data_IF_679278593824
#
_entry.id   IF_679278593824
#
_cell.length_a   1.000
_cell.length_b   1.000
_cell.length_c   1.000
_cell.angle_alpha   90.00
_cell.angle_beta   90.00
_cell.angle_gamma   90.00
#
_symmetry.space_group_name_H-M   'P 1'
#
loop_
_entity.id
_entity.type
_entity.pdbx_description
1 polymer ?
#
# COMPACT_ATOMS: atom_id res chain seq x y z
N UNK A 1 -6.89 31.96 56.82
CA UNK A 1 -6.33 31.87 58.20
C UNK A 1 -5.51 30.33 57.90
N UNK A 2 -4.19 31.16 57.77
CA UNK A 2 -3.28 29.78 57.66
C UNK A 2 -3.07 28.87 58.78
N UNK A 3 -2.48 27.46 58.82
CA UNK A 3 -1.87 26.47 58.92
C UNK A 3 -1.94 25.10 58.40
N UNK A 4 -0.50 25.22 57.28
CA UNK A 4 0.41 24.31 57.95
C UNK A 4 0.87 23.10 59.11
N UNK A 5 0.73 21.99 58.18
CA UNK A 5 2.68 20.81 58.84
C UNK A 5 2.35 20.08 58.02
N UNK A 6 3.56 20.14 57.15
CA UNK A 6 4.46 18.77 56.29
C UNK A 6 4.72 18.08 57.71
N UNK A 7 4.88 16.57 57.78
CA UNK A 7 5.36 15.59 58.16
C UNK A 7 5.92 13.99 56.98
N UNK A 8 6.85 14.75 56.50
CA UNK A 8 7.81 13.78 55.77
C UNK A 8 8.16 12.88 57.32
N UNK A 9 7.98 11.61 56.68
CA UNK A 9 8.96 10.36 57.34
C UNK A 9 9.56 10.03 56.49
N UNK A 10 10.89 10.22 55.98
CA UNK A 10 12.02 9.52 55.74
C UNK A 10 12.51 8.29 56.91
N UNK A 11 12.46 7.09 56.85
CA UNK A 11 13.14 5.84 57.27
C UNK A 11 14.75 5.66 56.26
N UNK A 12 15.48 5.57 56.61
CA UNK A 12 16.78 5.85 56.28
C UNK A 12 17.82 4.70 56.25
N UNK A 13 18.48 4.18 55.76
CA UNK A 13 19.92 3.32 56.09
C UNK A 13 20.10 2.05 56.42
N UNK A 14 20.79 0.72 55.23
CA UNK A 14 21.80 0.62 54.95
C UNK A 14 22.00 -0.41 54.35
N UNK A 15 22.16 -0.81 53.30
CA UNK A 15 23.82 -1.11 52.76
C UNK A 15 24.45 -2.91 52.55
N UNK A 16 24.56 -2.85 51.42
CA UNK A 16 26.15 -3.35 50.67
C UNK A 16 25.75 -5.20 51.06
N UNK A 17 25.83 -5.67 49.88
CA UNK A 17 26.83 -6.88 49.22
C UNK A 17 27.00 -6.44 47.72
N UNK A 18 28.00 -6.61 47.61
CA UNK A 18 28.50 -6.48 46.19
C UNK A 18 28.79 -7.62 45.54
N UNK A 19 28.21 -8.38 44.68
CA UNK A 19 27.87 -9.77 43.93
C UNK A 19 28.53 -8.95 42.47
N UNK A 20 29.64 -8.96 41.82
CA UNK A 20 30.72 -8.34 41.14
C UNK A 20 30.77 -10.12 40.57
N UNK A 21 30.44 -10.79 38.99
CA UNK A 21 31.00 -11.33 38.47
C UNK A 21 30.48 -11.66 37.44
N UNK A 22 31.12 -11.62 36.03
CA UNK A 22 30.58 -11.82 34.91
C UNK A 22 30.13 -11.66 34.23
N UNK A 23 30.52 -10.04 33.44
CA UNK A 23 30.70 -9.77 31.60
C UNK A 23 30.75 -11.16 31.25
N UNK A 24 30.05 -12.12 30.93
CA UNK A 24 29.74 -12.94 29.48
C UNK A 24 29.65 -12.46 28.66
N UNK A 25 30.27 -11.84 27.52
CA UNK A 25 30.28 -11.59 26.24
C UNK A 25 29.86 -12.95 25.82
N UNK A 26 28.62 -12.74 25.91
CA UNK A 26 27.94 -13.86 25.04
C UNK A 26 28.18 -13.40 23.79
N UNK A 27 29.43 -14.21 23.08
CA UNK A 27 29.40 -13.89 21.39
C UNK A 27 28.03 -14.83 20.78
N UNK A 28 27.49 -14.26 20.43
CA UNK A 28 26.00 -14.95 19.69
C UNK A 28 26.60 -14.85 18.25
N UNK A 29 27.79 -15.55 17.89
CA UNK A 29 27.53 -16.53 16.91
C UNK A 29 26.37 -16.35 16.13
N UNK A 30 25.94 -15.26 15.02
CA UNK A 30 24.79 -15.41 14.66
C UNK A 30 25.71 -16.96 13.78
N UNK A 31 24.92 -17.34 14.23
CA UNK A 31 24.72 -18.50 12.84
C UNK A 31 23.63 -18.34 11.91
N UNK A 32 24.05 -17.84 10.75
CA UNK A 32 23.54 -17.58 9.52
C UNK A 32 23.42 -19.26 8.94
N UNK A 33 22.62 -19.36 9.43
CA UNK A 33 21.81 -20.79 9.03
C UNK A 33 21.28 -20.10 7.63
N UNK A 34 22.24 -20.39 6.76
CA UNK A 34 21.82 -20.59 5.28
C UNK A 34 20.27 -20.63 5.26
N UNK A 35 19.51 -19.19 5.11
CA UNK A 35 19.65 -19.21 3.30
C UNK A 35 19.38 -20.47 2.51
N UNK A 36 18.85 -21.39 2.10
CA UNK A 36 18.68 -22.07 1.02
C UNK A 36 17.14 -22.54 1.39
N UNK A 37 16.50 -22.23 0.12
CA UNK A 37 14.96 -22.74 -0.47
C UNK A 37 13.83 -22.18 0.14
N UNK A 38 13.52 -21.30 -0.80
CA UNK A 38 12.99 -21.38 -2.09
C UNK A 38 12.47 -20.04 -3.03
N UNK A 39 13.69 -19.44 -3.27
CA UNK A 39 12.94 -18.04 -3.54
C UNK A 39 13.01 -17.53 -5.06
N UNK A 40 12.57 -18.99 -5.73
CA UNK A 40 11.45 -18.76 -7.22
C UNK A 40 10.44 -19.14 -7.35
N UNK A 41 9.28 -18.91 -6.70
CA UNK A 41 8.07 -19.40 -6.77
C UNK A 41 7.10 -19.40 -7.71
N UNK A 42 7.38 -17.75 -8.08
CA UNK A 42 6.65 -17.05 -9.48
C UNK A 42 7.57 -16.25 -10.12
N UNK A 43 7.42 -16.54 -11.37
CA UNK A 43 8.57 -15.95 -12.51
C UNK A 43 7.65 -15.38 -13.35
N UNK A 44 6.25 -16.20 -13.51
CA UNK A 44 5.42 -16.38 -14.63
C UNK A 44 4.48 -14.99 -14.94
N UNK A 45 4.59 -14.23 -16.16
CA UNK A 45 3.77 -13.36 -16.38
C UNK A 45 2.62 -13.55 -16.74
N UNK A 46 1.53 -12.83 -16.24
CA UNK A 46 -0.47 -13.35 -16.35
C UNK A 46 -0.79 -12.43 -16.69
N UNK A 47 -0.14 -11.20 -17.47
CA UNK A 47 -1.12 -10.31 -18.17
C UNK A 47 -1.05 -10.69 -20.00
N UNK A 48 -1.97 -10.12 -20.41
CA UNK A 48 -1.72 -10.39 -22.05
C UNK A 48 -0.98 -9.45 -22.55
N UNK A 49 0.26 -9.69 -22.79
CA UNK A 49 0.71 -8.95 -23.79
C UNK A 49 0.40 -8.48 -25.22
N UNK A 50 -0.68 -8.79 -25.87
CA UNK A 50 -1.56 -8.56 -26.85
C UNK A 50 -2.72 -8.09 -26.82
N UNK A 51 -2.81 -7.32 -25.45
CA UNK A 51 -4.50 -6.80 -25.27
C UNK A 51 -4.02 -5.11 -25.31
N UNK A 52 -5.03 -4.79 -26.60
CA UNK A 52 -4.79 -3.42 -26.76
C UNK A 52 -5.30 -2.26 -26.29
N UNK A 53 -4.97 -1.02 -26.25
CA UNK A 53 -5.26 0.08 -26.02
C UNK A 53 -6.61 0.28 -26.68
N UNK A 54 -8.16 0.98 -26.10
CA UNK A 54 -9.06 1.59 -26.81
C UNK A 54 -8.44 2.94 -27.97
N UNK A 55 -9.79 3.08 -28.85
CA UNK A 55 -9.13 4.13 -29.23
C UNK A 55 -9.45 5.47 -28.93
N UNK A 56 -10.37 5.76 -27.50
CA UNK A 56 -11.15 6.55 -26.96
C UNK A 56 -9.90 7.04 -25.45
N UNK A 57 -9.38 8.66 -25.37
CA UNK A 57 -9.02 9.02 -24.85
C UNK A 57 -9.87 9.41 -23.97
N UNK A 58 -9.69 9.32 -22.40
CA UNK A 58 -10.31 9.76 -21.27
C UNK A 58 -9.29 10.49 -20.34
N UNK A 59 -10.24 11.60 -19.51
CA UNK A 59 -9.54 11.70 -18.12
C UNK A 59 -10.52 12.20 -17.10
N UNK A 60 -10.01 10.78 -16.48
CA UNK A 60 -10.64 10.35 -14.72
C UNK A 60 -10.46 10.91 -13.90
N UNK A 61 -11.28 11.15 -12.67
CA UNK A 61 -10.85 11.36 -11.59
C UNK A 61 -11.18 10.51 -10.52
N UNK A 62 -10.36 10.37 -9.87
CA UNK A 62 -9.85 8.49 -9.52
C UNK A 62 -9.23 8.52 -8.11
N UNK A 63 -9.69 7.71 -7.09
CA UNK A 63 -9.73 7.73 -5.83
C UNK A 63 -9.20 6.03 -5.81
N UNK A 64 -8.39 5.68 -4.20
CA UNK A 64 -7.55 4.34 -4.42
C UNK A 64 -8.38 3.87 -2.98
N UNK A 65 -9.25 3.03 -3.25
CA UNK A 65 -9.87 2.22 -2.41
C UNK A 65 -9.48 1.13 -1.67
N UNK A 66 -9.20 0.81 0.13
CA UNK A 66 -8.75 -0.77 0.10
C UNK A 66 -9.72 -1.85 -0.21
N UNK A 67 -9.56 -2.91 -0.80
CA UNK A 67 -10.43 -4.07 -0.95
C UNK A 67 -9.91 -5.30 -0.71
N UNK A 68 -8.89 -5.15 -0.84
CA UNK A 68 -7.70 -6.37 -0.83
C UNK A 68 -6.51 -6.37 -1.21
N UNK A 69 -5.37 -6.80 -1.21
CA UNK A 69 -3.85 -6.88 -1.45
C UNK A 69 -3.86 -7.12 -2.63
N UNK A 70 -4.36 -7.48 -3.36
CA UNK A 70 -4.14 -8.31 -4.62
C UNK A 70 -5.44 -7.78 -5.80
N UNK A 71 -6.63 -6.70 -5.34
CA UNK A 71 -7.62 -6.61 -6.02
C UNK A 71 -7.64 -4.85 -6.87
N UNK A 72 -7.49 -4.72 -7.78
CA UNK A 72 -8.47 -3.80 -8.70
C UNK A 72 -8.60 -2.60 -7.20
N UNK A 73 -8.03 -1.65 -7.04
CA UNK A 73 -7.81 -1.07 -5.81
C UNK A 73 -8.70 0.47 -6.29
N UNK A 74 -8.56 0.93 -7.63
CA UNK A 74 -8.96 2.33 -8.04
C UNK A 74 -10.61 2.02 -8.59
N UNK A 75 -10.84 3.36 -7.89
CA UNK A 75 -12.67 4.01 -8.76
C UNK A 75 -13.21 5.17 -9.15
N UNK A 76 -13.54 5.41 -10.10
CA UNK A 76 -14.02 6.91 -10.26
C UNK A 76 -14.68 7.44 -8.84
N UNK A 77 -13.96 9.04 -8.85
CA UNK A 77 -14.69 9.53 -7.49
C UNK A 77 -16.00 9.43 -7.15
N UNK A 78 -16.57 10.28 -8.43
CA UNK A 78 -18.12 9.92 -8.88
C UNK A 78 -18.96 8.79 -8.54
N UNK A 79 -18.40 7.51 -8.43
CA UNK A 79 -18.59 6.26 -8.39
C UNK A 79 -18.73 6.03 -6.95
N UNK A 80 -17.71 6.68 -5.91
CA UNK A 80 -17.46 6.61 -4.70
C UNK A 80 -18.18 7.44 -3.95
N UNK A 81 -18.92 8.01 -4.43
CA UNK A 81 -20.12 9.03 -3.82
C UNK A 81 -21.16 8.34 -3.92
N UNK A 82 -21.28 6.80 -4.91
CA UNK A 82 -23.00 6.56 -5.52
C UNK A 82 -23.64 5.39 -4.47
N UNK A 83 -24.73 6.13 -4.15
CA UNK A 83 -24.98 4.98 -3.14
C UNK A 83 -26.65 4.48 -3.81
N UNK A 84 -26.33 4.16 -5.17
CA UNK A 84 -27.23 3.11 -6.06
C UNK A 84 -26.78 1.51 -5.47
N UNK A 85 -27.53 1.04 -5.06
CA UNK A 85 -27.32 -0.61 -4.23
C UNK A 85 -27.49 -1.60 -5.07
N UNK A 86 -28.24 -0.20 -6.44
CA UNK A 86 -28.35 -1.87 -7.47
C UNK A 86 -26.87 -1.82 -8.64
N UNK A 87 -26.05 -1.39 -8.55
CA UNK A 87 -24.94 -1.25 -8.99
C UNK A 87 -24.13 -2.28 -8.07
N UNK A 88 -22.98 -3.33 -8.57
CA UNK A 88 -22.30 -4.43 -8.23
C UNK A 88 -21.13 -3.03 -7.82
N UNK A 89 -21.06 -2.68 -6.72
CA UNK A 89 -19.81 -1.96 -6.41
C UNK A 89 -18.25 -2.00 -6.33
N UNK A 90 -18.13 -3.79 -6.50
CA UNK A 90 -16.97 -4.00 -6.66
C UNK A 90 -16.88 -4.12 -8.18
N UNK A 91 -17.65 -4.04 -9.34
CA UNK A 91 -17.82 -4.11 -10.66
C UNK A 91 -17.11 -2.67 -11.11
N UNK A 92 -17.23 -1.44 -10.75
CA UNK A 92 -16.54 -0.44 -10.83
C UNK A 92 -15.19 -0.23 -10.00
N UNK A 93 -14.50 -1.25 -9.78
CA UNK A 93 -13.26 -0.93 -9.87
C UNK A 93 -12.20 -1.31 -11.41
N UNK A 94 -11.02 -0.64 -10.89
CA UNK A 94 -10.09 -1.34 -11.64
C UNK A 94 -8.55 -0.91 -11.62
N UNK A 95 -7.77 -1.27 -12.64
CA UNK A 95 -6.36 -1.38 -12.59
C UNK A 95 -6.06 0.07 -12.96
N UNK A 96 -5.27 0.87 -12.63
CA UNK A 96 -4.33 2.05 -13.03
C UNK A 96 -2.41 1.35 -13.79
N UNK A 97 -1.82 2.18 -14.60
CA UNK A 97 -0.86 1.39 -14.94
C UNK A 97 -0.10 3.31 -15.97
N UNK A 98 1.08 3.43 -15.32
CA UNK A 98 1.71 4.26 -15.67
C UNK A 98 1.96 4.00 -17.58
N UNK A 99 2.21 4.94 -18.74
CA UNK A 99 2.43 4.68 -19.70
C UNK A 99 4.23 4.43 -20.37
N UNK A 100 4.94 5.34 -18.78
CA UNK A 100 6.15 4.99 -18.47
C UNK A 100 6.70 5.63 -17.34
N UNK A 101 7.89 5.01 -16.50
CA UNK A 101 8.50 5.13 -15.34
C UNK A 101 8.52 6.50 -14.71
N UNK A 102 8.42 7.60 -15.42
CA UNK A 102 8.70 8.78 -15.23
C UNK A 102 7.32 9.22 -15.03
N UNK A 103 5.77 8.18 -14.72
CA UNK A 103 4.58 8.89 -14.47
C UNK A 103 4.47 7.75 -13.36
N UNK A 104 5.16 7.00 -12.85
CA UNK A 104 4.90 6.49 -11.71
C UNK A 104 4.31 7.05 -10.35
N UNK A 105 3.59 6.62 -9.71
CA UNK A 105 3.11 7.56 -8.26
C UNK A 105 4.34 7.77 -7.60
N UNK A 106 4.41 8.89 -7.22
CA UNK A 106 5.44 9.72 -6.13
C UNK A 106 5.50 9.30 -4.83
N UNK A 107 6.26 8.83 -4.22
CA UNK A 107 6.64 8.57 -2.65
C UNK A 107 5.53 9.27 -1.76
N UNK A 108 5.27 10.33 -1.99
CA UNK A 108 4.60 11.33 -1.51
C UNK A 108 3.47 10.90 -1.74
N UNK A 109 2.99 10.32 -2.50
CA UNK A 109 1.11 10.13 -2.51
C UNK A 109 0.59 9.68 -0.84
N UNK A 110 -0.46 9.58 -0.75
CA UNK A 110 -1.49 9.29 0.53
C UNK A 110 -2.73 9.48 0.06
N UNK A 111 -3.03 7.78 -0.05
CA UNK A 111 -4.85 7.29 -0.81
C UNK A 111 -5.62 8.21 0.60
N UNK A 112 -5.42 8.72 1.53
CA UNK A 112 -6.71 9.24 2.32
C UNK A 112 -6.58 10.47 1.95
N UNK A 113 -5.16 11.59 1.95
CA UNK A 113 -5.32 12.84 1.72
C UNK A 113 -5.42 13.12 -0.09
N UNK A 114 -4.92 12.23 -0.78
CA UNK A 114 -5.52 12.50 -2.29
C UNK A 114 -6.30 11.52 -2.83
N UNK A 115 -6.38 12.48 -3.94
CA UNK A 115 -6.89 11.45 -5.38
C UNK A 115 -6.31 12.10 -6.38
N UNK A 116 -6.54 11.20 -7.90
CA UNK A 116 -5.54 11.26 -9.12
C UNK A 116 -6.43 12.15 -9.96
N UNK A 117 -6.14 13.14 -10.83
CA UNK A 117 -6.25 13.35 -12.02
C UNK A 117 -5.81 12.89 -13.33
N UNK A 118 -6.20 11.51 -13.74
CA UNK A 118 -5.21 10.82 -14.90
C UNK A 118 -6.09 11.27 -16.03
N UNK A 119 -4.99 11.00 -17.17
CA UNK A 119 -5.87 11.06 -18.54
C UNK A 119 -4.85 9.77 -19.49
N UNK A 120 -5.90 8.82 -20.06
CA UNK A 120 -5.15 7.85 -20.18
C UNK A 120 -6.02 7.46 -21.44
N UNK A 121 -6.44 5.88 -21.56
CA UNK A 121 -6.82 5.02 -22.21
C UNK A 121 -7.33 3.90 -21.51
N UNK A 122 -8.28 3.36 -21.56
CA UNK A 122 -9.04 1.44 -21.21
C UNK A 122 -8.28 0.41 -21.83
N UNK A 123 -7.41 -0.41 -21.98
CA UNK A 123 -7.50 -1.76 -22.81
C UNK A 123 -8.96 -1.96 -22.75
N UNK A 124 -8.79 -2.74 -24.23
CA UNK A 124 -9.93 -3.31 -24.50
C UNK A 124 -11.00 -4.81 -24.27
N UNK A 125 -9.58 -5.01 -23.57
CA UNK A 125 -10.05 -6.72 -22.95
C UNK A 125 -9.74 -6.20 -21.00
N UNK A 126 -10.77 -6.63 -20.16
CA UNK A 126 -10.40 -7.07 -18.70
C UNK A 126 -9.13 -7.76 -18.45
N UNK A 127 -8.30 -7.47 -17.69
CA UNK A 127 -6.92 -8.15 -17.74
C UNK A 127 -6.05 -7.62 -16.33
N UNK A 128 -4.94 -7.86 -16.25
CA UNK A 128 -4.27 -7.22 -15.26
C UNK A 128 -2.93 -6.26 -16.21
N UNK A 129 -2.54 -5.08 -15.42
CA UNK A 129 -1.41 -4.18 -16.05
C UNK A 129 -0.53 -4.85 -16.73
N UNK A 130 0.37 -4.57 -17.41
CA UNK A 130 1.25 -5.70 -18.19
C UNK A 130 2.38 -5.42 -17.58
N UNK A 131 3.19 -6.79 -17.57
CA UNK A 131 4.17 -6.90 -16.73
C UNK A 131 3.92 -7.84 -15.29
N UNK A 132 2.25 -7.49 -15.02
CA UNK A 132 2.14 -8.77 -13.88
C UNK A 132 2.22 -9.83 -13.83
N UNK A 133 3.28 -10.13 -12.57
CA UNK A 133 3.43 -11.63 -12.07
C UNK A 133 2.76 -12.08 -11.25
N UNK A 134 2.38 -13.10 -11.64
CA UNK A 134 1.47 -14.33 -10.66
C UNK A 134 2.28 -14.34 -9.36
N UNK A 135 1.23 -14.21 -7.88
CA UNK A 135 1.55 -14.49 -6.60
C UNK A 135 0.44 -15.30 -6.40
N UNK A 136 0.78 -15.27 -4.90
CA UNK A 136 0.32 -16.40 -3.89
C UNK A 136 -1.32 -16.15 -4.22
N UNK A 137 -1.77 -14.72 -3.59
CA UNK A 137 -2.91 -14.64 -3.79
C UNK A 137 -3.52 -14.38 -5.02
N UNK A 138 -4.52 -15.11 -5.46
CA UNK A 138 -5.11 -15.03 -7.28
C UNK A 138 -5.73 -13.84 -7.03
N UNK A 139 -5.39 -12.95 -8.45
CA UNK A 139 -6.08 -11.33 -8.40
C UNK A 139 -6.92 -11.68 -9.50
N UNK A 140 -8.11 -11.19 -8.90
CA UNK A 140 -8.97 -10.96 -10.46
C UNK A 140 -8.61 -9.80 -11.46
N UNK A 141 -9.53 -10.05 -12.85
CA UNK A 141 -8.99 -9.73 -13.92
C UNK A 141 -10.39 -8.80 -14.00
N UNK A 142 -9.94 -7.03 -14.30
CA UNK A 142 -10.36 -5.78 -13.81
C UNK A 142 -10.50 -4.79 -15.66
N UNK A 143 -11.16 -4.18 -15.17
CA UNK A 143 -10.37 -3.49 -16.58
C UNK A 143 -9.13 -2.41 -15.56
N UNK A 144 -8.21 -2.04 -16.89
CA UNK A 144 -6.88 -1.78 -16.83
C UNK A 144 -6.95 -0.52 -17.69
N UNK A 145 -6.58 0.75 -17.19
CA UNK A 145 -6.28 2.07 -17.35
C UNK A 145 -4.94 2.46 -17.71
N UNK A 146 -4.83 2.79 -18.10
CA UNK A 146 -3.31 3.23 -19.35
C UNK A 146 -3.15 4.50 -18.81
N UNK A 147 -2.39 5.29 -18.59
CA UNK A 147 -2.59 6.85 -18.23
C UNK A 147 -1.05 7.56 -18.54
N UNK A 148 -0.94 8.68 -19.27
CA UNK A 148 -0.15 9.22 -20.29
C UNK A 148 0.34 10.27 -19.12
N UNK A 149 -0.69 10.65 -18.52
CA UNK A 149 -1.13 12.43 -17.93
C UNK A 149 -1.21 12.11 -16.09
N UNK A 150 -0.40 12.61 -15.29
CA UNK A 150 -1.22 12.67 -13.90
C UNK A 150 -1.01 13.78 -12.88
N UNK A 151 -1.73 13.71 -12.29
CA UNK A 151 -1.68 15.11 -11.50
C UNK A 151 -2.51 14.40 -9.96
N UNK A 152 -1.95 14.18 -8.89
CA UNK A 152 -2.45 14.37 -8.13
C UNK A 152 -3.28 15.81 -7.54
N UNK A 153 -4.13 15.10 -6.73
CA UNK A 153 -4.77 16.59 -5.54
C UNK A 153 -4.90 16.18 -4.77
N UNK A 154 -5.08 17.04 -3.51
CA UNK A 154 -5.88 17.37 -2.24
C UNK A 154 -7.02 17.07 -2.20
N UNK A 155 -7.84 16.08 -1.82
CA UNK A 155 -9.25 15.94 -1.42
C UNK A 155 -9.97 16.90 -0.27
N UNK A 156 -9.65 17.68 0.56
CA UNK A 156 -9.91 19.03 1.07
C UNK A 156 -9.03 20.51 0.23
N UNK A 157 -8.87 20.42 -1.24
CA UNK A 157 -8.87 21.75 -1.49
C UNK A 157 -10.11 21.79 -2.85
#
# INVERSE_FOLDING_TARGET
MMNLIVKIFILSVTSNLLVCCGQTRRNVQIKQDSQNQTDQKYTKVISDSTNKLTDKMEQLEVEYTVWGFACPNWIQSKDNQNNDSTVNYLSLHFYIEPASKSLELPANFDPEKHKLKIKGKFYEKEDYPQGTVEIEEPMPKAKVFRYVELKILNKND
#
